data_IF_826506467470
#
_entry.id   IF_826506467470
#
_cell.length_a   1.000
_cell.length_b   1.000
_cell.length_c   1.000
_cell.angle_alpha   90.00
_cell.angle_beta   90.00
_cell.angle_gamma   90.00
#
_symmetry.space_group_name_H-M   'P 1'
#
loop_
_entity.id
_entity.type
_entity.pdbx_description
1 polymer ?
#
# COMPACT_ATOMS: atom_id res chain seq x y z
N UNK A 1 -5.08 -4.00 -8.91
CA UNK A 1 -5.06 -3.09 -7.73
C UNK A 1 -6.28 -4.13 -6.63
N UNK A 2 -5.59 -4.70 -5.92
CA UNK A 2 -6.08 -5.35 -4.48
C UNK A 2 -7.74 -4.34 -4.39
N UNK A 3 -7.58 -3.01 -3.94
CA UNK A 3 -8.57 -2.41 -4.14
C UNK A 3 -9.71 -2.41 -4.47
N UNK A 4 -9.32 -2.30 -5.93
CA UNK A 4 -10.72 -2.54 -7.17
C UNK A 4 -11.03 -3.43 -7.25
N UNK A 5 -10.18 -4.69 -6.91
CA UNK A 5 -10.68 -6.22 -6.99
C UNK A 5 -11.80 -6.30 -5.60
N UNK A 6 -11.39 -5.61 -4.53
CA UNK A 6 -12.45 -5.93 -3.02
C UNK A 6 -13.59 -5.33 -3.69
N UNK A 7 -13.33 -3.85 -4.46
CA UNK A 7 -14.79 -3.28 -4.44
C UNK A 7 -15.73 -3.36 -5.68
N UNK A 8 -15.30 -3.81 -6.69
CA UNK A 8 -15.37 -4.60 -7.85
C UNK A 8 -16.55 -5.97 -7.83
N UNK A 9 -15.94 -6.48 -6.59
CA UNK A 9 -16.88 -8.02 -6.23
C UNK A 9 -17.50 -7.80 -4.75
N UNK A 10 -18.05 -6.65 -4.40
CA UNK A 10 -19.33 -6.74 -3.41
C UNK A 10 -18.38 -6.71 -2.05
N UNK A 11 -17.30 -6.13 -1.82
CA UNK A 11 -16.34 -6.33 -0.83
C UNK A 11 -16.03 -4.41 -0.90
N UNK A 12 -16.78 -3.67 -0.09
CA UNK A 12 -16.46 -2.52 -0.53
C UNK A 12 -15.78 -1.80 0.94
N UNK A 13 -15.08 -0.61 0.39
CA UNK A 13 -14.69 0.18 1.73
C UNK A 13 -15.29 1.32 2.06
N UNK A 14 -16.44 1.67 2.73
CA UNK A 14 -17.20 2.08 3.24
C UNK A 14 -17.14 2.94 4.26
N UNK A 15 -15.97 3.98 4.10
CA UNK A 15 -15.82 5.14 5.42
C UNK A 15 -16.32 6.59 4.53
N UNK A 16 -17.58 6.75 5.21
CA UNK A 16 -18.12 8.56 5.17
C UNK A 16 -17.53 9.68 5.91
N UNK A 17 -16.67 10.43 4.12
CA UNK A 17 -16.27 11.22 4.71
C UNK A 17 -17.01 12.31 5.50
N UNK A 18 -16.81 12.88 6.75
CA UNK A 18 -17.65 13.49 7.48
C UNK A 18 -18.11 15.10 6.62
N UNK A 19 -19.28 15.73 7.12
CA UNK A 19 -19.11 16.74 6.81
C UNK A 19 -18.46 17.93 7.59
N UNK A 20 -17.25 18.44 7.29
CA UNK A 20 -16.54 20.38 7.45
C UNK A 20 -18.01 20.90 8.08
N UNK A 21 -17.69 21.32 9.95
CA UNK A 21 -18.81 22.03 10.28
C UNK A 21 -18.69 23.17 9.54
N UNK A 22 -19.46 24.05 9.34
CA UNK A 22 -19.28 25.33 8.50
C UNK A 22 -18.37 26.82 9.67
N UNK A 23 -18.24 26.53 10.86
CA UNK A 23 -17.45 27.11 11.73
C UNK A 23 -15.97 26.14 11.58
N UNK A 24 -15.51 25.16 11.47
CA UNK A 24 -14.08 24.66 10.93
C UNK A 24 -14.03 24.95 9.41
N UNK A 25 -14.68 25.63 8.70
CA UNK A 25 -14.62 26.05 7.33
C UNK A 25 -13.90 27.42 7.61
N UNK A 26 -15.12 28.13 8.12
CA UNK A 26 -14.51 29.71 8.17
C UNK A 26 -13.64 30.04 8.90
N UNK A 27 -12.97 29.08 9.85
CA UNK A 27 -12.12 29.78 11.64
C UNK A 27 -10.87 28.49 11.15
N UNK A 28 -9.53 29.17 10.98
CA UNK A 28 -8.33 28.16 11.18
C UNK A 28 -8.47 27.43 12.16
N UNK A 29 -8.60 27.45 13.58
CA UNK A 29 -8.52 27.33 14.98
C UNK A 29 -9.11 26.16 15.07
N UNK A 30 -10.84 26.10 14.53
CA UNK A 30 -11.38 25.40 14.54
C UNK A 30 -11.53 24.16 13.15
N UNK A 31 -10.75 24.51 12.58
CA UNK A 31 -10.26 23.34 11.51
C UNK A 31 -9.26 22.51 11.98
N UNK A 32 -8.39 23.06 12.49
CA UNK A 32 -7.52 22.54 13.31
C UNK A 32 -7.46 21.91 14.05
N UNK A 33 -8.56 21.95 15.42
CA UNK A 33 -9.05 21.40 16.48
C UNK A 33 -9.87 20.05 16.26
N UNK A 34 -10.76 20.71 15.00
CA UNK A 34 -11.25 19.48 14.71
C UNK A 34 -11.14 18.31 13.79
N UNK A 35 -10.04 18.89 12.94
CA UNK A 35 -8.99 17.65 11.94
C UNK A 35 -8.44 16.56 13.33
N UNK A 36 -7.81 17.28 14.08
CA UNK A 36 -7.08 16.77 15.45
C UNK A 36 -8.03 15.59 16.33
N UNK A 37 -8.88 16.35 16.42
CA UNK A 37 -9.95 14.74 17.17
C UNK A 37 -10.83 14.17 15.80
N UNK A 38 -11.14 14.14 14.82
CA UNK A 38 -11.89 13.59 13.89
C UNK A 38 -10.74 12.58 13.40
N UNK A 39 -9.58 13.06 12.60
CA UNK A 39 -8.24 11.81 12.39
C UNK A 39 -8.72 11.12 13.06
N UNK A 40 -8.12 10.45 14.34
CA UNK A 40 -7.60 9.15 14.61
C UNK A 40 -9.20 8.19 14.04
N UNK A 41 -10.60 8.47 14.16
CA UNK A 41 -11.61 7.83 14.02
C UNK A 41 -11.67 7.81 12.18
N UNK A 42 -10.98 8.64 11.36
CA UNK A 42 -11.64 9.20 10.17
C UNK A 42 -11.56 7.79 8.99
N UNK A 43 -10.97 6.06 9.45
CA UNK A 43 -10.28 5.43 8.66
C UNK A 43 -10.84 4.28 9.21
N UNK A 44 -11.91 4.17 9.91
CA UNK A 44 -12.33 2.92 10.52
C UNK A 44 -13.95 3.17 9.52
N UNK A 45 -14.23 1.75 9.27
CA UNK A 45 -15.44 1.49 9.12
C UNK A 45 -16.55 1.68 9.42
N UNK A 46 -17.80 2.20 9.27
CA UNK A 46 -18.71 1.82 10.50
C UNK A 46 -19.51 0.83 11.00
N UNK A 47 -19.33 0.24 9.50
CA UNK A 47 -20.19 -1.11 9.78
C UNK A 47 -19.61 -2.01 10.52
N UNK A 48 -18.64 -2.34 9.84
CA UNK A 48 -17.75 -3.46 10.44
C UNK A 48 -16.40 -2.85 11.76
N UNK A 49 -16.59 -1.84 11.56
CA UNK A 49 -15.39 -1.72 13.12
C UNK A 49 -13.74 -1.53 12.72
N UNK A 50 -13.27 -2.05 11.07
CA UNK A 50 -12.59 -2.62 10.92
C UNK A 50 -10.85 -1.35 10.24
N UNK A 51 -10.35 -1.25 10.75
CA UNK A 51 -9.38 -0.45 9.86
C UNK A 51 -9.28 -0.52 8.67
N UNK A 52 -8.61 0.67 7.91
CA UNK A 52 -8.19 0.32 6.07
C UNK A 52 -7.31 -0.86 6.26
N UNK A 53 -6.48 -0.86 6.72
CA UNK A 53 -5.11 -2.17 6.72
C UNK A 53 -5.89 -3.17 7.31
N UNK A 54 -7.16 -3.21 8.04
CA UNK A 54 -7.52 -4.84 8.62
C UNK A 54 -8.23 -4.89 7.52
N UNK A 55 -9.01 -4.04 6.46
CA UNK A 55 -10.00 -4.50 5.32
C UNK A 55 -9.32 -5.01 4.56
N UNK A 56 -8.21 -4.48 3.75
CA UNK A 56 -7.07 -4.72 2.97
C UNK A 56 -6.50 -6.13 3.28
N UNK A 57 -6.13 -6.55 4.15
CA UNK A 57 -5.75 -7.38 4.96
C UNK A 57 -6.63 -8.57 4.62
N UNK A 58 -7.54 -8.72 4.56
CA UNK A 58 -8.76 -9.05 4.86
C UNK A 58 -9.29 -9.68 3.08
N UNK A 59 -9.04 -8.60 2.26
CA UNK A 59 -8.93 -8.67 0.58
C UNK A 59 -7.90 -9.54 0.43
N UNK A 60 -6.73 -9.39 0.94
CA UNK A 60 -5.79 -10.74 0.54
C UNK A 60 -5.94 -11.89 0.97
N UNK A 61 -6.59 -11.96 1.84
CA UNK A 61 -7.06 -13.66 2.55
C UNK A 61 -8.07 -14.06 1.84
N UNK A 62 -9.59 -13.21 1.23
CA UNK A 62 -9.77 -13.87 0.31
C UNK A 62 -9.44 -14.15 -0.51
N UNK A 63 -9.46 -15.82 -0.94
CA UNK A 63 -9.26 -16.08 -2.18
C UNK A 63 -10.06 -15.75 -3.43
N UNK A 64 -11.02 -15.28 -3.77
CA UNK A 64 -11.68 -14.95 -4.54
C UNK A 64 -11.55 -13.45 -4.98
N UNK A 65 -11.31 -12.66 -3.99
CA UNK A 65 -10.73 -11.39 -4.61
C UNK A 65 -9.12 -11.24 -4.98
N UNK A 66 -8.35 -12.30 -4.25
CA UNK A 66 -6.98 -12.57 -4.28
C UNK A 66 -6.61 -12.91 -5.87
N UNK A 67 -7.35 -14.39 -6.29
CA UNK A 67 -7.74 -14.87 -7.59
C UNK A 67 -7.84 -13.71 -8.82
N UNK A 68 -8.44 -12.98 -8.51
CA UNK A 68 -8.99 -11.84 -9.59
C UNK A 68 -7.58 -10.22 -9.50
N UNK A 69 -6.96 -10.48 -8.67
CA UNK A 69 -5.95 -9.21 -8.24
C UNK A 69 -4.73 -10.34 -8.82
N UNK A 70 -4.47 -11.35 -8.30
CA UNK A 70 -3.29 -12.12 -9.67
C UNK A 70 -3.66 -12.14 -11.01
N UNK A 71 -5.02 -12.31 -11.63
CA UNK A 71 -4.87 -12.42 -12.75
C UNK A 71 -4.30 -10.63 -13.31
N UNK A 72 -4.84 -9.97 -12.33
CA UNK A 72 -4.10 -7.98 -12.68
C UNK A 72 -3.11 -8.46 -13.22
N UNK A 73 -2.22 -9.05 -11.97
CA UNK A 73 -0.72 -9.16 -11.98
C UNK A 73 -0.42 -10.01 -13.55
N UNK A 74 -0.99 -11.13 -13.06
CA UNK A 74 -0.51 -11.63 -14.11
C UNK A 74 -0.24 -10.94 -16.10
N UNK A 75 -1.87 -9.98 -15.69
CA UNK A 75 -1.82 -9.45 -16.88
C UNK A 75 -1.09 -8.24 -17.13
N UNK A 76 -0.03 -7.83 -16.11
CA UNK A 76 0.92 -6.95 -16.49
C UNK A 76 2.05 -7.82 -17.07
N UNK A 77 2.52 -8.71 -16.16
CA UNK A 77 3.48 -9.74 -16.44
C UNK A 77 3.14 -9.88 -17.83
N UNK A 78 2.33 -9.96 -18.37
CA UNK A 78 2.13 -11.05 -20.27
C UNK A 78 2.27 -9.88 -20.77
N UNK A 79 1.85 -8.45 -20.74
CA UNK A 79 2.39 -7.26 -21.59
C UNK A 79 4.34 -6.98 -21.54
N UNK A 80 4.19 -7.53 -20.08
CA UNK A 80 6.29 -6.93 -20.02
C UNK A 80 6.62 -7.85 -21.29
N UNK A 81 6.63 -9.26 -21.11
CA UNK A 81 6.67 -10.16 -21.60
C UNK A 81 6.80 -9.89 -23.06
N UNK A 82 5.37 -9.41 -23.11
CA UNK A 82 4.98 -9.39 -25.18
C UNK A 82 5.73 -8.38 -25.71
N UNK A 83 6.44 -7.12 -25.11
CA UNK A 83 6.77 -6.22 -25.39
C UNK A 83 8.45 -6.51 -25.09
N UNK A 84 8.92 -7.31 -24.18
CA UNK A 84 10.15 -7.74 -24.34
C UNK A 84 10.74 -6.70 -23.43
N UNK A 85 10.03 -6.25 -22.65
CA UNK A 85 10.60 -5.44 -21.19
C UNK A 85 11.04 -6.32 -20.12
N UNK A 86 12.46 -5.76 -19.64
CA UNK A 86 12.69 -6.66 -18.17
C UNK A 86 11.76 -5.69 -17.14
N UNK A 87 10.79 -6.27 -16.66
CA UNK A 87 10.27 -6.38 -15.18
C UNK A 87 10.92 -6.27 -13.92
N UNK A 88 10.93 -5.28 -13.57
CA UNK A 88 12.02 -5.45 -12.24
C UNK A 88 10.47 -4.83 -11.16
N UNK A 89 10.30 -5.32 -10.15
CA UNK A 89 9.07 -5.13 -9.44
C UNK A 89 10.06 -4.80 -7.69
N UNK A 90 9.79 -3.40 -7.21
CA UNK A 90 9.26 -3.21 -5.80
C UNK A 90 8.07 -3.12 -5.19
N UNK A 91 7.75 -3.91 -3.92
CA UNK A 91 6.70 -4.52 -3.17
C UNK A 91 7.20 -3.16 -2.33
N UNK A 92 6.23 -2.19 -1.70
CA UNK A 92 5.64 -2.01 -0.58
C UNK A 92 5.26 -2.37 0.45
N UNK A 93 5.75 -2.64 1.71
CA UNK A 93 4.46 -3.12 2.65
C UNK A 93 4.26 -2.43 3.24
N UNK A 94 2.95 -2.66 4.21
CA UNK A 94 2.51 -1.71 5.08
C UNK A 94 3.18 -0.76 5.71
N UNK A 95 3.02 0.41 5.41
CA UNK A 95 4.73 1.37 6.05
C UNK A 95 4.55 1.58 7.41
N UNK A 96 2.98 1.34 8.11
CA UNK A 96 2.81 1.47 9.51
C UNK A 96 3.44 0.25 10.25
N UNK A 97 3.44 -0.78 9.86
CA UNK A 97 3.92 -2.00 10.21
C UNK A 97 4.43 -2.63 9.18
N UNK A 98 5.49 -2.81 8.78
CA UNK A 98 6.32 -3.82 7.42
C UNK A 98 6.64 -4.85 7.80
N UNK A 99 6.38 -5.00 9.40
CA UNK A 99 6.62 -7.02 9.61
C UNK A 99 5.39 -7.52 9.28
N UNK A 100 3.93 -7.02 10.28
CA UNK A 100 3.12 -7.84 9.98
C UNK A 100 2.52 -7.56 8.79
N UNK A 101 2.80 -7.04 7.67
CA UNK A 101 2.78 -6.91 6.29
C UNK A 101 3.30 -8.05 5.14
N UNK A 102 4.43 -8.72 6.11
CA UNK A 102 5.25 -9.74 4.75
C UNK A 102 4.48 -10.73 4.40
N UNK A 103 3.25 -11.43 5.10
CA UNK A 103 2.39 -12.17 4.52
C UNK A 103 1.85 -12.16 3.16
N UNK A 104 1.67 -10.39 3.01
CA UNK A 104 1.37 -10.17 1.60
C UNK A 104 2.30 -9.59 0.53
N UNK A 105 3.57 -9.05 0.99
CA UNK A 105 4.20 -9.12 0.59
C UNK A 105 5.27 -10.17 -0.63
N UNK A 106 5.11 -11.24 0.92
CA UNK A 106 5.78 -12.55 -0.27
C UNK A 106 4.13 -13.22 -0.84
N UNK A 107 3.27 -12.94 -1.00
CA UNK A 107 2.06 -13.35 -1.20
C UNK A 107 2.12 -12.57 -2.93
N UNK A 108 2.22 -11.42 -3.18
CA UNK A 108 2.64 -10.83 -4.57
C UNK A 108 4.20 -11.67 -4.94
N UNK A 109 4.94 -11.38 -4.39
CA UNK A 109 6.08 -11.49 -4.77
C UNK A 109 6.47 -13.43 -5.48
N UNK A 110 5.20 -14.26 -4.85
CA UNK A 110 5.55 -15.19 -4.71
C UNK A 110 4.61 -15.63 -6.74
N UNK A 111 3.62 -14.78 -6.49
CA UNK A 111 2.77 -14.48 -7.96
C UNK A 111 3.52 -14.24 -8.81
N UNK A 112 4.41 -13.75 -9.21
CA UNK A 112 5.55 -12.85 -9.97
C UNK A 112 6.73 -13.79 -10.46
N UNK A 113 7.39 -14.38 -9.12
CA UNK A 113 8.12 -15.47 -9.26
C UNK A 113 7.40 -16.97 -9.89
N UNK A 114 6.41 -16.52 -10.08
CA UNK A 114 5.57 -18.29 -10.72
C UNK A 114 5.47 -18.31 -12.42
N UNK A 115 6.04 -16.53 -12.36
CA UNK A 115 6.17 -16.39 -13.91
C UNK A 115 7.93 -16.16 -14.38
N UNK A 116 8.50 -16.80 -13.67
CA UNK A 116 9.82 -16.41 -14.03
C UNK A 116 10.45 -15.18 -13.55
N UNK A 117 9.71 -14.14 -13.21
CA UNK A 117 10.42 -12.82 -12.73
C UNK A 117 11.13 -12.99 -11.56
N UNK A 118 12.33 -12.82 -11.41
CA UNK A 118 12.72 -13.05 -10.03
C UNK A 118 14.05 -11.57 -9.87
N UNK A 119 13.61 -10.47 -10.53
CA UNK A 119 13.89 -9.46 -10.02
C UNK A 119 12.81 -8.51 -9.25
N UNK A 120 13.09 -8.72 -8.21
CA UNK A 120 11.64 -8.41 -6.98
C UNK A 120 12.51 -7.76 -6.52
N UNK A 121 12.60 -6.75 -5.84
CA UNK A 121 12.79 -6.27 -3.71
C UNK A 121 11.84 -6.15 -3.28
N UNK A 122 11.87 -6.93 -1.84
CA UNK A 122 10.68 -7.10 -1.38
C UNK A 122 11.65 -5.63 -0.29
N UNK A 123 10.26 -4.77 0.37
CA UNK A 123 10.61 -3.31 1.24
C UNK A 123 10.54 -3.32 2.24
N UNK A 124 10.15 -4.54 2.87
CA UNK A 124 9.69 -5.19 4.69
C UNK A 124 10.81 -4.85 5.26
N UNK A 125 12.01 -5.48 5.04
CA UNK A 125 13.24 -5.26 5.79
C UNK A 125 13.83 -3.92 6.09
N UNK A 126 13.71 -3.00 4.38
CA UNK A 126 14.16 -1.39 4.43
C UNK A 126 13.05 -0.80 5.13
N UNK A 127 12.07 -1.29 5.05
CA UNK A 127 11.12 -0.50 6.35
C UNK A 127 11.32 -0.54 7.36
N UNK A 128 10.84 -1.54 8.51
CA UNK A 128 11.51 -2.37 9.40
C UNK A 128 12.46 -1.36 9.98
N UNK A 129 13.63 -1.19 9.06
CA UNK A 129 14.92 -0.35 9.94
C UNK A 129 14.90 1.00 10.31
N UNK A 130 13.80 1.69 9.63
CA UNK A 130 13.37 3.19 9.90
C UNK A 130 13.00 3.34 10.34
N UNK A 131 12.83 4.33 11.48
CA UNK A 131 11.76 4.85 12.38
C UNK A 131 10.35 5.19 11.66
N UNK A 132 9.23 4.95 11.82
CA UNK A 132 7.97 5.70 11.59
C UNK A 132 8.44 7.27 10.91
N UNK A 133 8.77 7.79 11.64
CA UNK A 133 9.26 9.97 11.31
C UNK A 133 10.10 9.91 10.48
N UNK A 134 11.27 8.90 10.14
CA UNK A 134 11.73 9.31 8.78
C UNK A 134 11.30 8.34 7.77
N UNK A 135 10.40 7.26 7.57
CA UNK A 135 10.16 6.13 6.85
C UNK A 135 9.08 6.94 6.32
N UNK A 136 8.13 7.02 7.07
CA UNK A 136 6.82 8.20 6.22
C UNK A 136 6.47 9.57 5.98
N UNK A 137 5.58 10.03 4.88
CA UNK A 137 5.64 11.19 4.59
C UNK A 137 5.02 11.99 5.67
N UNK A 138 4.15 11.56 6.61
CA UNK A 138 4.06 12.17 7.82
C UNK A 138 2.44 11.41 8.63
N UNK A 139 2.86 11.99 10.13
CA UNK A 139 1.88 10.67 11.00
C UNK A 139 0.74 11.08 10.61
N UNK A 140 0.26 11.14 9.62
CA UNK A 140 -1.34 11.46 8.78
C UNK A 140 -1.12 10.27 7.32
N UNK A 141 -0.18 10.42 6.96
CA UNK A 141 -0.39 10.13 5.20
C UNK A 141 0.89 8.88 6.00
N UNK A 142 0.56 7.68 5.39
CA UNK A 142 1.37 6.35 5.70
C UNK A 142 2.09 6.35 4.11
N UNK A 143 1.95 6.81 3.27
CA UNK A 143 2.85 6.52 2.12
C UNK A 143 4.83 7.05 2.68
N UNK A 144 5.43 5.97 1.77
CA UNK A 144 6.64 6.16 2.07
C UNK A 144 6.96 7.92 1.96
N UNK A 145 8.11 8.29 2.55
CA UNK A 145 8.63 9.74 3.22
C UNK A 145 9.63 9.55 1.86
N UNK A 146 9.94 11.07 1.41
CA UNK A 146 10.47 11.51 0.30
C UNK A 146 12.34 10.84 0.27
N UNK A 147 12.52 10.93 2.13
CA UNK A 147 14.03 10.18 2.12
C UNK A 147 13.94 8.49 1.94
N UNK A 148 12.85 7.77 2.40
CA UNK A 148 12.68 6.61 2.15
C UNK A 148 12.41 5.93 0.18
N UNK A 149 11.51 6.95 0.09
CA UNK A 149 11.93 7.27 -1.51
C UNK A 149 13.01 6.64 -2.29
N UNK A 150 14.15 7.92 -1.63
CA UNK A 150 15.41 7.89 -2.26
C UNK A 150 16.43 6.53 -1.77
N UNK A 151 16.11 5.86 -0.76
CA UNK A 151 16.87 4.49 -0.15
C UNK A 151 15.91 3.65 -1.05
N UNK A 152 14.96 3.31 -1.48
CA UNK A 152 14.64 2.59 -2.34
C UNK A 152 14.96 2.40 -3.63
N UNK A 153 15.11 3.80 -4.62
CA UNK A 153 15.91 4.00 -5.54
C UNK A 153 17.42 3.55 -5.86
N UNK A 154 18.11 3.86 -4.38
CA UNK A 154 19.21 3.76 -4.02
C UNK A 154 19.19 2.30 -4.18
N UNK A 155 18.19 1.12 -3.30
CA UNK A 155 18.22 -0.47 -3.70
C UNK A 155 18.37 -0.86 -5.31
N UNK A 156 17.08 -0.39 -5.54
CA UNK A 156 17.07 -0.45 -7.35
C UNK A 156 18.09 0.01 -7.72
N UNK A 157 19.17 0.54 -7.75
CA UNK A 157 19.78 1.04 -8.60
C UNK A 157 21.05 -0.08 -8.49
N UNK A 158 21.64 -0.45 -6.91
CA UNK A 158 22.29 -0.75 -6.63
C UNK A 158 22.05 -2.22 -6.81
N UNK A 159 20.54 -2.89 -6.76
CA UNK A 159 20.69 -4.25 -7.23
C UNK A 159 20.19 -4.30 -8.32
N UNK A 160 19.70 -4.09 -9.23
CA UNK A 160 19.42 -4.32 -10.69
C UNK A 160 20.28 -3.67 -11.81
N UNK A 161 20.84 -2.49 -11.40
CA UNK A 161 21.25 -1.76 -12.45
C UNK A 161 23.09 -1.37 -12.26
N UNK A 162 23.62 -1.11 -10.89
CA UNK A 162 25.37 -1.44 -10.76
C UNK A 162 25.65 -2.69 -11.61
N UNK A 163 26.42 -2.23 -12.64
CA UNK A 163 27.01 -3.25 -13.02
C UNK A 163 26.51 -4.63 -13.82
N UNK A 164 25.57 -3.93 -14.49
CA UNK A 164 24.81 -4.32 -15.84
C UNK A 164 25.15 -4.23 -16.84
#
# INVERSE_FOLDING_TARGET
DIYVAAESNGYPWNVPVPEVPPLARDSYLVNYLYWRLYTPNLYRDPSTGLTQWEWLYHAYDNAYIWDIHKAEINRLIDYADGVGARLITAIFPNMDDPVGSIPYVDRVAQAIEAHGHADILKLFEAAAGWPPETRLASSRDAHPSAAFNHEVARLLYTQFFQGA
#
